data_IF_947086674018
#
_entry.id   IF_947086674018
#
_cell.length_a   1.000
_cell.length_b   1.000
_cell.length_c   1.000
_cell.angle_alpha   90.00
_cell.angle_beta   90.00
_cell.angle_gamma   90.00
#
_symmetry.space_group_name_H-M   'P 1'
#
loop_
_entity.id
_entity.type
_entity.pdbx_description
1 polymer ?
#
# COMPACT_ATOMS: atom_id res chain seq x y z
N UNK A 1 -33.78 -0.51 -51.31
CA UNK A 1 -32.64 0.01 -50.57
C UNK A 1 -31.53 0.33 -51.58
N UNK A 2 -30.93 1.09 -51.03
CA UNK A 2 -29.61 1.67 -51.48
C UNK A 2 -28.40 0.83 -50.73
N UNK A 3 -27.38 -0.02 -51.49
CA UNK A 3 -26.79 -0.94 -51.17
C UNK A 3 -25.53 -0.69 -50.24
N UNK A 4 -25.39 0.69 -50.37
CA UNK A 4 -24.38 1.69 -49.48
C UNK A 4 -24.50 1.65 -47.87
N UNK A 5 -25.76 1.96 -47.58
CA UNK A 5 -25.51 2.30 -46.68
C UNK A 5 -25.89 1.11 -45.80
N UNK A 6 -26.48 0.07 -45.98
CA UNK A 6 -26.62 -1.49 -45.39
C UNK A 6 -25.22 -2.17 -45.33
N UNK A 7 -24.19 -1.95 -46.26
CA UNK A 7 -22.94 -2.53 -46.41
C UNK A 7 -22.00 -1.75 -45.03
N UNK A 8 -22.31 -0.06 -44.95
CA UNK A 8 -21.60 0.48 -44.00
C UNK A 8 -22.03 0.42 -42.71
N UNK A 9 -23.16 -0.24 -42.56
CA UNK A 9 -23.76 -0.36 -40.97
C UNK A 9 -23.60 -1.73 -40.61
N UNK A 10 -23.26 -2.96 -41.60
CA UNK A 10 -22.62 -3.93 -40.97
C UNK A 10 -20.97 -3.77 -40.98
N UNK A 11 -20.75 -3.10 -41.65
CA UNK A 11 -18.85 -2.93 -41.04
C UNK A 11 -18.87 -2.37 -39.89
N UNK A 12 -19.62 -1.13 -39.71
CA UNK A 12 -19.76 -0.40 -38.21
C UNK A 12 -19.93 -1.71 -37.29
N UNK A 13 -21.17 -2.33 -37.54
CA UNK A 13 -21.16 -3.36 -36.41
C UNK A 13 -20.30 -4.34 -36.32
N UNK A 14 -19.45 -4.98 -37.62
CA UNK A 14 -18.41 -5.94 -36.94
C UNK A 14 -17.26 -5.30 -36.50
N UNK A 15 -17.21 -3.60 -36.35
CA UNK A 15 -16.08 -2.96 -35.68
C UNK A 15 -16.19 -2.76 -34.09
N UNK A 16 -17.95 -2.78 -33.90
CA UNK A 16 -18.18 -3.06 -32.74
C UNK A 16 -18.25 -4.29 -32.00
N UNK A 17 -18.64 -5.66 -32.59
CA UNK A 17 -18.34 -6.80 -32.16
C UNK A 17 -16.95 -6.90 -32.02
N UNK A 18 -15.85 -6.64 -32.44
CA UNK A 18 -14.44 -6.88 -31.99
C UNK A 18 -13.79 -5.48 -31.28
N UNK A 19 -14.65 -4.43 -31.34
CA UNK A 19 -14.58 -4.10 -29.43
C UNK A 19 -14.72 -4.57 -27.92
N UNK A 20 -15.89 -5.22 -28.76
CA UNK A 20 -16.33 -5.65 -27.34
C UNK A 20 -15.58 -6.96 -26.84
N UNK A 21 -15.02 -7.74 -28.07
CA UNK A 21 -14.14 -8.82 -27.89
C UNK A 21 -12.70 -8.31 -27.04
N UNK A 22 -12.19 -7.30 -27.39
CA UNK A 22 -11.06 -6.28 -27.10
C UNK A 22 -11.27 -5.84 -25.86
N UNK A 23 -12.77 -5.56 -25.56
CA UNK A 23 -13.02 -4.97 -24.44
C UNK A 23 -13.08 -6.02 -23.23
N UNK A 24 -13.81 -7.16 -23.55
CA UNK A 24 -13.59 -8.54 -22.57
C UNK A 24 -12.17 -9.14 -22.35
N UNK A 25 -11.02 -8.83 -23.35
CA UNK A 25 -9.41 -9.30 -23.15
C UNK A 25 -9.54 -8.77 -22.45
N UNK A 26 -9.64 -7.14 -22.34
CA UNK A 26 -8.84 -6.30 -21.53
C UNK A 26 -8.81 -6.00 -20.52
N UNK A 27 -10.53 -6.16 -19.99
CA UNK A 27 -11.09 -6.35 -18.48
C UNK A 27 -10.27 -7.31 -18.00
N UNK A 28 -9.91 -8.62 -18.67
CA UNK A 28 -9.15 -10.13 -18.13
C UNK A 28 -7.95 -9.40 -17.95
N UNK A 29 -6.90 -8.76 -18.95
CA UNK A 29 -6.31 -8.03 -18.54
C UNK A 29 -6.24 -6.95 -17.09
N UNK A 30 -7.04 -6.51 -17.12
CA UNK A 30 -7.32 -5.46 -15.98
C UNK A 30 -7.41 -6.79 -14.52
N UNK A 31 -8.14 -7.74 -14.97
CA UNK A 31 -8.02 -8.22 -13.69
C UNK A 31 -6.91 -9.34 -13.21
N UNK A 32 -6.64 -9.59 -14.41
CA UNK A 32 -5.04 -10.25 -13.94
C UNK A 32 -4.17 -9.34 -13.36
N UNK A 33 -3.84 -8.43 -13.90
CA UNK A 33 -3.26 -7.02 -13.49
C UNK A 33 -3.84 -6.95 -11.77
N UNK A 34 -4.80 -6.34 -11.45
CA UNK A 34 -6.02 -6.92 -10.37
C UNK A 34 -4.97 -8.28 -9.27
N UNK A 35 -4.83 -9.42 -9.85
CA UNK A 35 -4.35 -10.52 -9.06
C UNK A 35 -2.98 -10.00 -8.27
N UNK A 36 -1.87 -9.54 -9.59
CA UNK A 36 -0.89 -9.44 -10.19
C UNK A 36 -0.55 -8.03 -8.50
N UNK A 37 -1.52 -6.89 -8.23
CA UNK A 37 -1.44 -6.31 -8.01
C UNK A 37 -1.94 -6.90 -6.13
N UNK A 38 -2.72 -7.80 -6.09
CA UNK A 38 -2.89 -8.76 -4.91
C UNK A 38 -1.50 -9.14 -4.34
N UNK A 39 -0.81 -9.78 -5.33
CA UNK A 39 0.95 -10.03 -5.50
C UNK A 39 1.81 -9.46 -4.76
N UNK A 40 1.53 -8.00 -5.05
CA UNK A 40 2.78 -6.86 -4.66
C UNK A 40 2.32 -6.38 -3.09
N UNK A 41 1.13 -6.29 -3.02
CA UNK A 41 0.82 -5.97 -1.76
C UNK A 41 1.24 -7.87 -0.57
N UNK A 42 1.04 -8.35 -0.91
CA UNK A 42 1.44 -9.08 -0.22
C UNK A 42 3.12 -9.33 0.25
N UNK A 43 3.91 -8.87 -0.63
CA UNK A 43 4.95 -8.49 -0.70
C UNK A 43 5.23 -7.39 0.26
N UNK A 44 4.97 -6.26 0.02
CA UNK A 44 5.07 -5.19 0.46
C UNK A 44 4.62 -5.98 1.82
N UNK A 45 3.91 -6.96 2.41
CA UNK A 45 3.56 -6.85 3.55
C UNK A 45 4.02 -7.76 4.32
N UNK A 46 5.21 -8.74 3.51
CA UNK A 46 6.32 -9.59 4.17
C UNK A 46 7.53 -8.60 4.43
N UNK A 47 7.64 -7.43 3.39
CA UNK A 47 8.48 -6.47 3.48
C UNK A 47 8.87 -5.27 4.80
N UNK A 48 7.37 -5.19 4.83
CA UNK A 48 6.66 -4.55 6.38
C UNK A 48 6.84 -5.23 7.39
N UNK A 49 6.63 -6.59 7.60
CA UNK A 49 6.96 -7.25 8.68
C UNK A 49 8.26 -7.81 8.68
N UNK A 50 9.29 -7.90 7.97
CA UNK A 50 10.78 -8.08 7.77
C UNK A 50 11.09 -6.55 8.79
N UNK A 51 10.43 -5.23 8.02
CA UNK A 51 11.32 -4.45 9.02
C UNK A 51 10.88 -4.42 10.28
N UNK A 52 9.33 -4.84 10.78
CA UNK A 52 9.05 -4.80 12.31
C UNK A 52 9.74 -6.01 12.86
N UNK A 53 10.07 -6.83 12.12
CA UNK A 53 11.36 -7.58 13.06
C UNK A 53 13.12 -7.43 13.39
N UNK A 54 13.33 -6.08 12.40
CA UNK A 54 14.59 -5.63 12.46
C UNK A 54 14.73 -4.22 13.10
N UNK A 55 13.74 -3.27 12.96
CA UNK A 55 13.34 -2.34 13.93
C UNK A 55 14.25 -2.23 15.88
N UNK A 56 12.88 -3.35 16.23
CA UNK A 56 13.18 -3.36 17.34
C UNK A 56 14.77 -4.26 17.66
N UNK A 57 15.55 -5.07 17.51
CA UNK A 57 16.51 -5.07 17.38
C UNK A 57 17.38 -4.23 17.12
N UNK A 58 17.66 -3.63 16.05
CA UNK A 58 18.23 -2.25 16.09
C UNK A 58 18.10 -1.07 17.33
N UNK A 59 17.01 -1.17 18.32
CA UNK A 59 16.63 -0.03 18.99
C UNK A 59 17.38 -1.09 20.27
N UNK A 60 17.36 -2.33 20.27
CA UNK A 60 17.99 -3.05 21.39
C UNK A 60 19.71 -2.55 21.21
N UNK A 61 20.10 -2.80 19.81
CA UNK A 61 21.15 -2.50 19.87
C UNK A 61 22.10 -1.45 20.05
N UNK A 62 21.25 -0.07 19.74
CA UNK A 62 21.65 1.26 20.48
C UNK A 62 21.78 1.32 21.49
N UNK A 63 20.68 0.38 22.53
CA UNK A 63 20.87 1.01 24.00
C UNK A 63 21.86 0.19 24.40
N UNK A 64 22.24 -1.10 23.97
CA UNK A 64 23.35 -1.81 24.09
C UNK A 64 24.84 -0.72 23.72
N UNK A 65 24.73 -0.48 22.67
CA UNK A 65 25.59 0.39 22.90
C UNK A 65 26.05 1.65 23.97
N UNK A 66 24.89 2.48 23.91
CA UNK A 66 25.04 3.46 24.70
C UNK A 66 25.56 3.13 26.58
N UNK A 67 24.84 1.86 26.77
CA UNK A 67 25.36 0.95 28.25
C UNK A 67 27.14 0.64 28.00
N UNK A 68 27.17 0.43 26.52
CA UNK A 68 28.83 -0.14 26.92
C UNK A 68 29.77 1.01 26.72
N UNK A 69 29.24 2.07 26.16
CA UNK A 69 29.51 4.01 25.95
C UNK A 69 29.82 4.20 27.81
N UNK A 70 29.32 3.97 28.47
CA UNK A 70 28.98 4.43 30.02
C UNK A 70 30.33 3.35 30.28
N UNK A 71 30.23 2.30 30.15
CA UNK A 71 31.07 1.47 30.46
C UNK A 71 32.32 1.61 30.50
N UNK A 72 32.43 1.67 29.07
CA UNK A 72 34.06 2.58 28.76
C UNK A 72 34.84 3.79 29.31
N UNK A 73 33.38 4.88 29.76
CA UNK A 73 34.27 5.76 30.51
C UNK A 73 34.12 5.94 31.75
N UNK A 74 33.28 4.58 32.40
CA UNK A 74 33.74 4.42 33.67
C UNK A 74 35.15 3.60 33.96
N UNK A 75 35.47 3.04 32.74
CA UNK A 75 37.00 1.92 32.75
C UNK A 75 38.15 2.94 32.38
N UNK A 76 37.81 4.20 32.11
CA UNK A 76 38.85 5.06 31.64
C UNK A 76 39.29 6.00 32.73
N UNK A 77 38.33 6.41 33.71
CA UNK A 77 38.48 6.78 34.93
C UNK A 77 38.53 6.05 35.97
N UNK A 78 38.82 4.90 35.89
CA UNK A 78 39.06 3.56 37.02
C UNK A 78 40.45 4.15 36.47
N UNK A 79 40.80 3.62 35.38
CA UNK A 79 42.02 3.63 35.05
C UNK A 79 43.33 4.37 35.21
N UNK A 80 42.74 6.00 34.88
CA UNK A 80 43.42 7.09 35.25
C UNK A 80 43.77 7.00 36.57
N UNK A 81 42.62 6.49 37.35
CA UNK A 81 43.06 6.75 38.48
C UNK A 81 43.85 5.48 39.47
N UNK A 82 43.84 4.16 39.17
CA UNK A 82 44.89 3.84 38.92
C UNK A 82 46.47 3.97 39.09
N UNK A 83 46.54 4.90 37.73
CA UNK A 83 47.76 4.49 37.34
C UNK A 83 48.27 6.37 38.12
N UNK A 84 47.03 7.22 38.55
CA UNK A 84 47.78 7.91 39.26
C UNK A 84 48.63 7.16 40.84
N UNK A 85 47.77 6.36 41.27
CA UNK A 85 47.74 5.67 42.24
C UNK A 85 49.31 5.05 42.40
N UNK A 86 49.31 4.04 41.74
CA UNK A 86 50.53 3.57 40.86
C UNK A 86 51.72 4.07 40.84
N UNK A 87 51.27 5.19 40.45
CA UNK A 87 53.23 6.72 39.90
C UNK A 87 53.07 7.28 41.74
N UNK A 88 52.02 7.26 42.21
CA UNK A 88 52.67 8.08 43.87
C UNK A 88 52.99 6.78 44.52
N UNK A 89 52.34 5.73 44.59
CA UNK A 89 52.74 4.30 45.69
C UNK A 89 54.38 3.73 45.06
N UNK A 90 54.73 3.97 43.88
CA UNK A 90 56.20 3.83 43.26
C UNK A 90 57.09 4.73 43.62
N UNK A 91 56.47 6.50 43.58
CA UNK A 91 57.76 6.74 44.65
C UNK A 91 57.95 7.42 45.25
N UNK A 92 56.95 6.71 46.28
CA UNK A 92 57.03 6.16 47.81
C UNK A 92 58.23 5.33 47.98
N UNK A 93 57.84 3.99 47.17
CA UNK A 93 58.72 2.79 47.22
C UNK A 93 60.32 3.21 46.29
N UNK A 94 60.76 4.33 45.74
CA UNK A 94 61.90 4.47 45.33
C UNK A 94 62.36 5.31 46.40
N UNK A 95 61.48 6.59 47.16
CA UNK A 95 62.26 7.41 48.02
C UNK A 95 62.38 6.32 48.84
N UNK A 96 61.50 5.27 49.87
CA UNK A 96 62.14 3.61 50.33
C UNK A 96 63.66 3.32 50.45
N UNK A 97 63.61 3.03 48.68
CA UNK A 97 65.13 2.51 48.56
C UNK A 97 66.30 3.51 48.67
N UNK A 98 65.72 4.66 48.68
CA UNK A 98 66.57 5.21 48.35
C UNK A 98 67.53 5.74 50.02
N UNK A 99 66.63 5.97 50.83
CA UNK A 99 66.42 6.22 52.45
C UNK A 99 67.03 4.53 52.92
N UNK A 100 66.87 3.51 52.43
CA UNK A 100 67.56 2.09 52.73
C UNK A 100 69.10 2.35 52.01
N UNK A 101 69.46 2.83 51.29
CA UNK A 101 70.58 2.21 50.39
C UNK A 101 71.49 3.23 51.37
N UNK A 102 70.85 4.66 51.69
CA UNK A 102 71.58 5.57 52.03
C UNK A 102 72.13 5.60 53.46
N UNK A 103 70.85 5.18 54.04
CA UNK A 103 71.14 4.56 55.63
C UNK A 103 72.63 3.55 55.84
N UNK A 104 73.46 4.57 56.87
CA UNK A 104 74.90 4.01 57.55
C UNK A 104 74.20 2.39 58.12
N UNK A 105 74.96 1.55 57.40
CA UNK A 105 75.14 0.24 57.73
C UNK A 105 75.03 0.04 59.17
N UNK A 106 74.13 0.23 60.01
CA UNK A 106 74.50 0.12 61.59
C UNK A 106 74.05 -0.97 62.05
N UNK A 107 75.48 -1.31 62.23
CA UNK A 107 75.58 -3.20 62.79
C UNK A 107 74.05 -3.29 63.80
N UNK A 108 73.56 -4.28 64.01
CA UNK A 108 72.78 -4.83 65.22
C UNK A 108 73.13 -4.67 66.47
N UNK A 109 74.94 -4.80 66.73
CA UNK A 109 75.44 -4.86 67.58
C UNK A 109 75.80 -3.07 67.98
N UNK A 110 76.11 -2.49 67.14
CA UNK A 110 76.19 -0.74 66.88
C UNK A 110 74.78 -0.35 67.77
N UNK A 111 73.77 -0.75 67.05
CA UNK A 111 72.60 -0.56 67.35
C UNK A 111 72.53 -0.78 69.10
N UNK A 112 73.11 -1.73 69.52
CA UNK A 112 72.77 -2.07 71.00
C UNK A 112 73.98 -1.32 71.82
N UNK A 113 75.02 -1.04 71.53
CA UNK A 113 76.03 -0.34 71.71
C UNK A 113 75.63 1.10 72.14
N UNK A 114 74.36 1.66 71.45
CA UNK A 114 74.65 3.10 71.36
C UNK A 114 73.28 3.42 72.08
N UNK A 115 72.69 2.67 72.47
CA UNK A 115 71.21 2.50 73.41
C UNK A 115 71.29 3.21 75.08
N UNK A 116 70.69 4.07 75.25
CA UNK A 116 71.18 4.52 76.72
C UNK A 116 70.47 3.48 77.72
N UNK A 117 70.44 2.30 77.45
CA UNK A 117 69.75 1.42 78.05
C UNK A 117 68.80 0.55 77.38
N UNK A 118 67.88 -0.66 78.13
CA UNK A 118 67.25 -1.85 77.28
C UNK A 118 65.82 -0.91 76.70
N UNK A 119 65.18 -0.29 77.31
CA UNK A 119 63.87 0.23 77.01
C UNK A 119 64.25 1.60 75.67
N UNK A 120 65.20 2.20 75.68
CA UNK A 120 65.91 2.57 74.16
C UNK A 120 66.18 1.69 73.31
N UNK A 121 66.43 0.68 73.24
CA UNK A 121 66.88 -0.56 72.76
C UNK A 121 65.86 -1.35 71.63
N UNK A 122 64.71 -1.50 72.93
CA UNK A 122 63.37 -2.25 72.44
C UNK A 122 62.66 -1.13 71.50
N UNK A 123 62.30 0.20 71.78
CA UNK A 123 62.45 0.58 71.25
C UNK A 123 62.55 1.01 69.83
N UNK A 124 63.70 1.41 70.00
CA UNK A 124 64.65 1.89 68.51
C UNK A 124 64.31 0.08 67.44
N UNK A 125 64.43 -0.79 68.40
CA UNK A 125 63.98 -2.46 67.24
C UNK A 125 62.79 -2.04 67.28
N UNK A 126 61.86 -1.73 67.93
CA UNK A 126 60.16 -1.91 67.95
C UNK A 126 59.64 -0.82 66.13
N UNK A 127 60.64 0.56 66.34
CA UNK A 127 60.70 1.40 64.80
C UNK A 127 61.17 0.98 63.44
N UNK A 128 62.59 0.15 63.91
CA UNK A 128 63.02 -0.72 62.61
C UNK A 128 62.08 -1.67 62.53
N UNK A 129 61.17 -2.24 63.03
CA UNK A 129 60.63 -3.61 62.10
C UNK A 129 59.41 -2.87 62.08
N UNK A 130 58.39 -1.73 62.67
CA UNK A 130 57.69 -0.91 61.89
C UNK A 130 57.83 -0.76 60.59
N UNK A 131 58.88 -0.35 60.12
CA UNK A 131 59.81 0.74 58.83
C UNK A 131 59.90 -0.58 57.85
N UNK A 132 60.30 -2.27 58.44
CA UNK A 132 60.56 -3.08 57.77
C UNK A 132 59.29 -3.41 57.34
N UNK A 133 58.23 -3.71 57.90
CA UNK A 133 56.54 -4.30 57.93
C UNK A 133 56.20 -2.97 57.12
N UNK A 134 56.43 -1.97 57.16
CA UNK A 134 55.46 -0.83 56.09
C UNK A 134 55.97 -0.88 54.78
N UNK A 135 57.73 -1.38 54.55
CA UNK A 135 57.98 -0.97 53.39
C UNK A 135 57.57 -2.64 52.73
N UNK A 136 57.34 -3.57 53.26
CA UNK A 136 57.36 -4.95 52.89
C UNK A 136 55.17 -4.88 52.07
N UNK A 137 54.12 -4.01 53.13
CA UNK A 137 53.30 -3.51 52.36
C UNK A 137 53.37 -2.58 51.31
N UNK A 138 53.78 -1.77 50.97
CA UNK A 138 54.53 -0.97 49.63
C UNK A 138 54.48 -1.67 49.02
N UNK A 139 55.47 -2.52 49.23
CA UNK A 139 56.30 -3.69 47.61
C UNK A 139 54.88 -4.35 47.41
N UNK A 140 54.31 -5.07 48.28
CA UNK A 140 52.89 -5.58 47.85
C UNK A 140 52.16 -4.77 46.90
N UNK A 141 51.71 -3.61 47.52
CA UNK A 141 50.64 -2.53 47.24
C UNK A 141 50.81 -2.40 45.85
N UNK A 142 52.22 -1.96 45.33
CA UNK A 142 52.34 -1.30 44.29
C UNK A 142 52.48 -2.89 43.23
N UNK A 143 52.80 -3.53 43.15
CA UNK A 143 52.34 -5.46 42.95
C UNK A 143 51.35 -5.09 42.59
N UNK A 144 50.21 -5.06 43.38
CA UNK A 144 48.81 -5.26 42.98
C UNK A 144 48.12 -3.74 42.35
N UNK A 145 48.90 -3.07 42.95
CA UNK A 145 48.24 -1.75 41.47
C UNK A 145 48.88 -1.96 40.16
N UNK A 146 49.96 -2.38 39.84
CA UNK A 146 50.23 -2.76 38.61
C UNK A 146 49.46 -3.68 37.80
N UNK A 147 49.06 -4.82 38.80
CA UNK A 147 48.02 -6.06 38.25
C UNK A 147 46.90 -5.31 38.11
N UNK A 148 46.28 -4.42 38.58
CA UNK A 148 44.90 -3.92 38.37
C UNK A 148 45.21 -3.11 37.08
N UNK A 149 45.75 -1.73 37.13
CA UNK A 149 46.23 -1.19 35.86
C UNK A 149 46.58 -2.17 34.23
N UNK A 150 47.25 -3.06 34.82
CA UNK A 150 47.28 -4.37 33.40
C UNK A 150 45.98 -4.84 33.26
N UNK A 151 44.87 -5.36 34.27
CA UNK A 151 44.03 -5.87 33.93
C UNK A 151 42.68 -4.80 33.57
N UNK A 152 42.94 -3.75 33.95
CA UNK A 152 41.52 -2.59 33.65
C UNK A 152 42.09 -2.28 32.27
N UNK A 153 43.16 -2.02 31.76
CA UNK A 153 43.66 -1.57 30.51
C UNK A 153 43.55 -2.76 29.50
N UNK A 154 43.23 -4.55 29.89
CA UNK A 154 42.82 -5.60 29.29
C UNK A 154 41.12 -5.43 28.69
N UNK A 155 40.49 -4.93 29.90
CA UNK A 155 38.92 -4.75 30.19
C UNK A 155 38.79 -3.35 29.02
N UNK A 156 39.71 -2.38 28.88
CA UNK A 156 39.52 -1.16 28.24
C UNK A 156 39.40 -1.77 26.56
N UNK A 157 40.28 -2.38 26.10
CA UNK A 157 40.57 -3.00 24.97
C UNK A 157 39.47 -3.75 24.46
N UNK A 158 39.31 -4.60 24.97
CA UNK A 158 37.84 -5.72 24.87
C UNK A 158 36.43 -4.78 24.61
N UNK A 159 36.46 -4.12 25.56
CA UNK A 159 35.33 -2.75 25.70
C UNK A 159 35.30 -2.07 24.45
N UNK A 160 36.43 -1.81 23.90
CA UNK A 160 36.75 -0.61 22.78
C UNK A 160 36.23 -1.71 21.65
N UNK A 161 36.90 -2.92 21.53
CA UNK A 161 36.66 -4.08 20.20
C UNK A 161 35.14 -4.33 19.85
N UNK A 162 34.56 -4.79 21.17
CA UNK A 162 32.93 -4.93 21.64
C UNK A 162 32.39 -3.48 21.00
N UNK A 163 32.49 -2.19 21.09
CA UNK A 163 32.27 -1.04 20.90
C UNK A 163 32.21 -0.89 19.11
N UNK A 164 33.14 -1.31 18.51
CA UNK A 164 33.80 -1.47 17.28
C UNK A 164 32.85 -2.28 16.29
N UNK A 165 32.55 -3.86 16.92
CA UNK A 165 31.93 -4.72 16.40
C UNK A 165 30.16 -3.80 16.42
N UNK A 166 29.64 -3.44 17.58
CA UNK A 166 28.41 -3.14 17.75
C UNK A 166 27.94 -1.77 16.80
N UNK A 167 28.73 -1.34 16.50
CA UNK A 167 28.81 0.00 15.53
C UNK A 167 28.47 -0.30 14.33
N UNK A 168 29.58 -1.36 14.15
CA UNK A 168 29.33 -2.09 12.57
C UNK A 168 28.63 -2.81 12.16
N UNK A 169 27.48 -3.63 13.04
CA UNK A 169 26.61 -4.19 13.29
C UNK A 169 25.07 -3.26 13.04
N UNK A 170 25.42 -2.25 13.84
CA UNK A 170 23.47 -1.50 13.71
C UNK A 170 24.41 -0.66 12.13
N UNK A 171 25.04 -0.50 11.85
CA UNK A 171 25.48 0.28 10.39
C UNK A 171 25.12 -1.03 9.34
N UNK A 172 25.04 -1.94 9.69
CA UNK A 172 24.53 -3.20 8.83
C UNK A 172 23.08 -3.29 8.56
N UNK A 173 22.79 -3.37 9.54
CA UNK A 173 21.13 -3.33 10.55
C UNK A 173 20.80 -2.04 9.26
N UNK A 174 20.84 -0.61 9.97
CA UNK A 174 20.23 0.21 9.17
C UNK A 174 20.72 0.68 7.60
N UNK A 175 21.35 -0.39 7.18
CA UNK A 175 21.42 -0.61 5.72
C UNK A 175 20.35 -1.20 4.78
N UNK A 176 20.17 -2.85 5.96
CA UNK A 176 19.32 -3.43 5.37
C UNK A 176 17.92 -3.08 5.64
N UNK A 177 17.42 -1.93 6.39
CA UNK A 177 16.38 -1.37 6.74
C UNK A 177 16.29 -0.43 5.71
N UNK A 178 17.08 0.39 5.37
CA UNK A 178 17.12 1.71 3.97
C UNK A 178 16.90 0.58 2.89
N UNK A 179 17.29 -0.52 2.57
CA UNK A 179 17.50 -1.29 1.56
C UNK A 179 15.65 -2.02 1.22
N UNK A 180 15.48 -2.43 2.19
CA UNK A 180 13.87 -2.77 2.33
C UNK A 180 12.88 -2.18 2.32
N UNK A 181 13.20 -0.68 2.32
CA UNK A 181 12.31 0.36 2.56
C UNK A 181 12.23 0.76 1.05
N UNK A 182 13.52 1.17 0.25
CA UNK A 182 13.80 1.28 -1.17
C UNK A 182 12.77 -0.01 -2.18
N UNK A 183 12.98 -0.75 -1.98
CA UNK A 183 12.33 -1.84 -2.44
C UNK A 183 10.84 -1.73 -2.15
N UNK A 184 10.15 -1.54 -1.01
CA UNK A 184 9.29 -1.54 -1.27
C UNK A 184 8.14 -0.24 -1.84
N UNK A 185 8.87 1.38 -2.03
CA UNK A 185 8.73 1.89 -2.59
C UNK A 185 8.96 1.74 -3.88
N UNK A 186 9.50 0.84 -4.68
CA UNK A 186 9.97 0.47 -6.13
C UNK A 186 8.65 -0.21 -6.10
N UNK A 187 8.38 -1.38 -5.47
CA UNK A 187 7.35 -2.11 -5.95
C UNK A 187 5.92 -1.56 -5.94
N UNK A 188 5.93 -0.03 -4.85
CA UNK A 188 4.52 0.00 -5.03
C UNK A 188 4.72 1.21 -5.90
N UNK A 189 5.42 1.74 -6.85
CA UNK A 189 5.60 2.36 -8.08
C UNK A 189 5.29 1.83 -9.15
N UNK A 190 5.83 0.37 -9.39
CA UNK A 190 5.75 -0.55 -10.58
C UNK A 190 4.06 -1.00 -10.29
N UNK A 191 3.58 -0.83 -9.26
CA UNK A 191 2.16 -1.33 -9.01
C UNK A 191 1.33 -0.01 -9.38
N UNK A 192 1.56 0.84 -9.24
CA UNK A 192 0.73 2.17 -9.35
C UNK A 192 0.98 2.63 -10.83
N UNK A 193 1.93 2.34 -11.54
CA UNK A 193 2.10 2.33 -12.88
C UNK A 193 1.34 1.36 -14.28
N UNK A 194 1.14 -0.07 -13.73
CA UNK A 194 0.68 -0.87 -13.75
C UNK A 194 -0.60 -1.08 -13.71
N UNK A 195 -1.34 -0.23 -13.14
CA UNK A 195 -2.75 -0.32 -12.96
C UNK A 195 -3.23 0.80 -13.48
N UNK A 196 -2.16 1.74 -13.70
CA UNK A 196 -2.83 3.13 -14.36
C UNK A 196 -2.83 2.88 -15.81
N UNK A 197 -1.73 2.54 -16.78
CA UNK A 197 -1.97 1.95 -17.92
C UNK A 197 -3.10 1.09 -18.10
N UNK A 198 -3.63 0.19 -17.54
CA UNK A 198 -4.14 -0.96 -17.46
C UNK A 198 -5.79 0.03 -17.56
N UNK A 199 -6.41 0.83 -16.33
CA UNK A 199 -7.14 1.50 -16.37
C UNK A 199 -7.41 3.01 -17.73
N UNK A 200 -6.01 3.22 -17.98
CA UNK A 200 -5.98 4.50 -19.51
C UNK A 200 -6.65 3.42 -20.90
N UNK A 201 -6.01 2.49 -20.75
CA UNK A 201 -6.30 1.73 -21.92
C UNK A 201 -7.47 1.24 -21.73
N UNK A 202 -8.40 0.62 -20.69
CA UNK A 202 -9.57 0.47 -21.34
C UNK A 202 -10.65 1.45 -20.72
N UNK A 203 -10.22 3.25 -20.41
CA UNK A 203 -11.07 4.39 -20.33
C UNK A 203 -10.91 4.43 -21.90
N UNK A 204 -10.20 4.18 -22.67
CA UNK A 204 -9.93 5.08 -24.20
C UNK A 204 -10.83 3.77 -24.73
N UNK A 205 -10.66 2.46 -24.95
CA UNK A 205 -11.27 1.61 -25.82
C UNK A 205 -13.34 1.92 -25.20
N UNK A 206 -13.37 2.13 -24.07
CA UNK A 206 -14.98 2.10 -23.73
C UNK A 206 -15.47 3.96 -24.59
N UNK A 207 -14.64 4.62 -24.72
CA UNK A 207 -14.47 6.08 -25.60
C UNK A 207 -14.92 5.81 -26.65
N UNK A 208 -14.41 5.01 -27.46
CA UNK A 208 -14.31 4.64 -29.08
C UNK A 208 -15.22 3.56 -29.17
N UNK A 209 -15.79 2.97 -28.24
CA UNK A 209 -17.01 1.74 -28.50
C UNK A 209 -18.27 3.02 -28.54
N UNK A 210 -18.07 3.85 -27.54
CA UNK A 210 -19.58 4.67 -27.61
C UNK A 210 -19.31 5.48 -28.64
N UNK A 211 -18.09 5.98 -28.79
CA UNK A 211 -18.14 6.89 -30.27
C UNK A 211 -18.60 5.71 -31.80
N UNK A 212 -18.11 4.84 -31.74
CA UNK A 212 -18.84 3.50 -32.86
C UNK A 212 -20.54 3.32 -32.54
N UNK A 213 -20.92 3.32 -31.35
CA UNK A 213 -22.95 2.77 -30.70
C UNK A 213 -22.99 4.45 -31.45
N UNK A 214 -22.70 5.32 -31.37
CA UNK A 214 -23.27 6.74 -31.70
C UNK A 214 -23.42 6.87 -33.05
N UNK A 215 -22.35 6.18 -33.89
CA UNK A 215 -22.23 6.54 -35.11
C UNK A 215 -23.41 5.35 -35.81
N UNK A 216 -23.67 4.07 -35.51
CA UNK A 216 -24.59 3.06 -35.66
C UNK A 216 -25.79 3.45 -35.73
N UNK A 217 -26.19 4.54 -34.42
CA UNK A 217 -27.02 4.94 -34.60
C UNK A 217 -27.66 5.73 -34.96
N UNK A 218 -26.92 6.66 -35.38
CA UNK A 218 -27.42 7.87 -36.46
C UNK A 218 -27.17 7.36 -37.68
N UNK A 219 -26.66 6.45 -38.48
CA UNK A 219 -26.89 5.37 -39.94
C UNK A 219 -28.22 4.71 -39.84
N UNK A 220 -28.61 3.76 -38.99
CA UNK A 220 -29.73 3.75 -38.14
C UNK A 220 -31.13 4.47 -38.39
N UNK A 221 -31.03 5.81 -37.70
CA UNK A 221 -31.77 7.11 -37.95
C UNK A 221 -32.59 7.32 -39.00
N UNK A 222 -31.00 7.12 -39.91
CA UNK A 222 -31.04 7.65 -41.25
C UNK A 222 -31.71 7.17 -42.15
N UNK A 223 -31.29 5.71 -42.06
CA UNK A 223 -31.82 4.48 -42.68
C UNK A 223 -33.93 4.87 -42.10
N UNK A 224 -34.21 4.58 -41.25
CA UNK A 224 -35.77 4.96 -40.66
C UNK A 224 -35.84 5.92 -41.78
N UNK A 225 -35.31 7.06 -41.55
CA UNK A 225 -36.40 8.22 -42.29
C UNK A 225 -36.11 8.16 -43.95
N UNK A 226 -35.05 7.60 -44.90
CA UNK A 226 -34.93 7.12 -46.10
C UNK A 226 -36.34 6.56 -46.26
N UNK A 227 -36.54 5.16 -45.71
CA UNK A 227 -37.57 4.56 -45.30
C UNK A 227 -38.76 5.34 -45.10
N UNK A 228 -39.04 6.14 -44.24
CA UNK A 228 -40.29 7.04 -44.24
C UNK A 228 -40.45 8.16 -45.51
N UNK A 229 -39.46 8.59 -46.10
CA UNK A 229 -39.55 9.39 -46.82
C UNK A 229 -40.40 9.32 -48.21
N UNK A 230 -41.00 8.22 -48.09
CA UNK A 230 -42.20 7.97 -49.39
C UNK A 230 -43.69 7.85 -48.91
N UNK A 231 -43.88 8.93 -48.29
CA UNK A 231 -45.48 9.95 -47.86
C UNK A 231 -45.13 10.89 -47.40
N UNK A 232 -46.39 11.48 -47.50
CA UNK A 232 -46.48 13.00 -47.33
C UNK A 232 -47.37 13.27 -46.10
N UNK A 233 -47.21 14.16 -45.29
CA UNK A 233 -47.76 14.38 -44.52
C UNK A 233 -49.55 14.04 -43.91
N UNK A 234 -49.92 13.21 -43.89
CA UNK A 234 -51.24 12.48 -44.23
C UNK A 234 -51.69 12.47 -42.65
N UNK A 235 -52.36 13.37 -42.58
CA UNK A 235 -53.59 12.85 -41.53
C UNK A 235 -53.75 12.03 -39.81
N UNK A 236 -53.80 11.88 -38.97
CA UNK A 236 -53.31 11.11 -37.34
C UNK A 236 -54.26 10.18 -37.45
N UNK A 237 -55.10 9.91 -38.38
CA UNK A 237 -55.87 8.36 -38.98
C UNK A 237 -55.15 7.26 -38.94
N UNK A 238 -53.89 7.05 -39.42
CA UNK A 238 -53.39 5.89 -39.91
C UNK A 238 -52.55 4.75 -38.87
N UNK A 239 -52.72 4.14 -39.21
CA UNK A 239 -52.05 2.77 -38.42
C UNK A 239 -50.87 2.73 -38.46
N UNK A 240 -49.97 3.13 -37.25
CA UNK A 240 -48.80 3.13 -36.71
C UNK A 240 -48.72 3.12 -35.00
N UNK A 241 -47.33 4.06 -35.04
CA UNK A 241 -47.01 4.03 -33.75
C UNK A 241 -46.54 5.81 -33.66
N UNK A 242 -47.09 6.52 -32.48
CA UNK A 242 -46.99 7.54 -32.38
C UNK A 242 -46.54 8.34 -30.97
N UNK A 243 -45.65 8.75 -31.10
CA UNK A 243 -45.06 9.34 -29.67
C UNK A 243 -45.91 10.49 -28.73
N UNK A 244 -46.16 10.30 -27.90
CA UNK A 244 -46.93 11.59 -27.27
C UNK A 244 -46.12 12.64 -27.01
N UNK A 245 -46.43 14.28 -27.35
CA UNK A 245 -45.34 15.30 -26.78
C UNK A 245 -44.98 14.92 -25.77
N UNK A 246 -43.57 15.29 -25.59
CA UNK A 246 -42.68 15.45 -24.42
C UNK A 246 -42.23 14.14 -24.28
N UNK A 247 -42.55 13.01 -24.35
CA UNK A 247 -41.99 11.33 -24.46
C UNK A 247 -40.52 11.32 -24.90
N UNK A 248 -39.61 10.52 -24.62
CA UNK A 248 -38.14 10.56 -25.50
C UNK A 248 -38.11 9.16 -25.33
N UNK A 249 -38.20 8.95 -27.11
CA UNK A 249 -37.65 7.70 -27.37
C UNK A 249 -36.44 7.20 -28.52
N UNK A 250 -35.59 8.31 -28.05
CA UNK A 250 -34.27 8.24 -28.32
C UNK A 250 -33.24 8.22 -27.77
N UNK A 251 -33.28 7.13 -26.51
CA UNK A 251 -32.48 6.90 -25.54
C UNK A 251 -32.89 5.43 -25.31
N UNK A 252 -31.39 4.64 -25.09
CA UNK A 252 -31.36 3.09 -24.85
C UNK A 252 -31.91 2.56 -26.05
N UNK A 253 -32.66 1.54 -25.28
CA UNK A 253 -33.48 0.43 -26.25
C UNK A 253 -34.62 0.91 -27.10
N UNK A 254 -35.30 2.08 -26.09
CA UNK A 254 -36.66 2.96 -26.88
C UNK A 254 -36.58 3.18 -28.17
N UNK A 255 -35.54 3.45 -29.34
CA UNK A 255 -35.55 3.69 -30.68
C UNK A 255 -36.22 2.50 -30.96
N UNK A 256 -35.33 1.02 -30.77
CA UNK A 256 -35.75 0.19 -31.16
C UNK A 256 -36.84 -0.47 -30.86
N UNK A 257 -37.86 -0.29 -29.53
CA UNK A 257 -39.37 -0.39 -29.19
C UNK A 257 -39.64 0.27 -30.01
N UNK A 258 -39.62 1.42 -30.19
CA UNK A 258 -40.62 2.19 -31.19
C UNK A 258 -40.51 1.80 -32.74
N UNK A 259 -39.41 1.52 -33.14
CA UNK A 259 -39.81 0.62 -34.50
C UNK A 259 -40.53 -0.63 -34.65
N UNK A 260 -40.35 -1.58 -33.60
CA UNK A 260 -41.11 -2.46 -33.53
C UNK A 260 -42.75 -1.92 -33.54
N UNK A 261 -42.58 -1.44 -32.20
CA UNK A 261 -44.27 -0.96 -32.41
C UNK A 261 -45.21 0.19 -33.75
N UNK A 262 -44.45 0.10 -34.27
CA UNK A 262 -44.68 0.81 -35.42
C UNK A 262 -44.55 -0.08 -37.03
N UNK A 263 -43.99 -1.30 -36.63
CA UNK A 263 -43.55 -2.29 -37.86
C UNK A 263 -45.23 -3.10 -37.19
N UNK A 264 -45.38 -4.18 -35.77
CA UNK A 264 -46.38 -4.54 -35.49
C UNK A 264 -48.28 -3.52 -35.61
N UNK A 265 -48.10 -2.26 -35.16
CA UNK A 265 -49.35 -1.37 -35.21
C UNK A 265 -49.95 -1.09 -36.99
N UNK A 266 -48.57 -1.10 -37.93
CA UNK A 266 -49.12 -1.13 -39.21
C UNK A 266 -49.19 -2.62 -39.28
N UNK A 267 -48.86 -3.97 -39.33
CA UNK A 267 -49.39 -4.75 -40.06
C UNK A 267 -50.53 -5.67 -38.89
N UNK A 268 -50.94 -4.87 -37.84
CA UNK A 268 -52.52 -5.20 -37.14
C UNK A 268 -53.36 -4.06 -37.44
N UNK A 269 -53.15 -2.91 -38.28
CA UNK A 269 -53.67 -1.83 -38.35
C UNK A 269 -54.37 -1.41 -37.25
N UNK A 270 -53.42 -1.04 -36.27
CA UNK A 270 -53.47 -0.52 -34.57
C UNK A 270 -52.81 1.02 -35.04
N UNK A 271 -54.04 1.78 -33.70
CA UNK A 271 -53.02 3.26 -33.42
C UNK A 271 -52.65 3.53 -32.62
N UNK A 272 -51.27 3.27 -32.11
CA UNK A 272 -50.55 3.05 -30.46
C UNK A 272 -49.84 4.20 -30.29
N UNK A 273 -50.31 5.03 -29.15
CA UNK A 273 -49.68 6.32 -28.91
C UNK A 273 -48.84 5.97 -27.41
N UNK A 274 -47.68 5.92 -27.93
CA UNK A 274 -46.58 6.37 -27.05
C UNK A 274 -46.59 6.86 -25.76
N UNK A 275 -47.32 6.42 -24.26
CA UNK A 275 -47.42 8.09 -22.96
C UNK A 275 -46.39 7.92 -22.85
N UNK A 276 -45.49 6.85 -22.20
CA UNK A 276 -43.98 7.23 -21.87
C UNK A 276 -42.68 6.33 -22.55
N UNK A 277 -42.15 6.64 -22.62
CA UNK A 277 -40.62 6.04 -23.04
C UNK A 277 -39.67 6.08 -21.85
N UNK A 278 -38.46 6.91 -22.42
CA UNK A 278 -37.41 7.31 -21.26
C UNK A 278 -37.91 8.23 -20.36
N UNK A 279 -37.48 7.83 -19.14
CA UNK A 279 -37.57 8.91 -17.33
C UNK A 279 -36.38 8.73 -17.50
N UNK A 280 -35.97 10.23 -16.88
CA UNK A 280 -34.74 10.53 -15.89
C UNK A 280 -35.53 9.86 -14.59
N UNK A 281 -34.11 9.41 -13.79
CA UNK A 281 -34.38 8.66 -12.73
C UNK A 281 -34.89 9.40 -11.68
N UNK A 282 -34.95 10.79 -11.90
CA UNK A 282 -35.70 11.91 -10.91
C UNK A 282 -37.07 11.59 -11.03
N UNK A 283 -37.63 12.24 -12.41
CA UNK A 283 -39.08 12.36 -12.96
C UNK A 283 -40.08 10.81 -13.01
N UNK A 284 -39.05 9.65 -12.98
CA UNK A 284 -39.66 8.27 -12.59
C UNK A 284 -39.85 8.53 -10.88
N UNK A 285 -39.21 8.63 -9.88
CA UNK A 285 -39.44 8.61 -8.62
C UNK A 285 -41.00 9.83 -8.17
N UNK A 286 -40.47 10.84 -8.99
CA UNK A 286 -41.96 11.65 -9.36
C UNK A 286 -43.10 11.29 -9.30
N UNK A 287 -42.85 10.72 -10.46
CA UNK A 287 -44.65 9.12 -10.94
C UNK A 287 -44.76 8.25 -10.20
N UNK A 288 -44.25 8.53 -9.01
CA UNK A 288 -43.98 6.87 -8.31
C UNK A 288 -43.61 5.75 -8.38
N UNK A 289 -42.64 5.67 -9.59
CA UNK A 289 -41.88 4.62 -10.18
C UNK A 289 -40.51 4.64 -9.02
N UNK A 290 -38.98 3.46 -9.56
CA UNK A 290 -37.89 3.59 -9.16
C UNK A 290 -37.07 4.64 -9.82
N UNK A 291 -35.88 4.78 -9.24
CA UNK A 291 -34.98 5.15 -9.95
C UNK A 291 -33.79 4.71 -10.54
N UNK A 292 -34.12 3.24 -10.55
CA UNK A 292 -33.75 2.29 -11.81
C UNK A 292 -34.38 1.46 -12.28
N UNK A 293 -35.83 1.75 -12.73
CA UNK A 293 -36.42 0.42 -13.43
C UNK A 293 -36.39 0.81 -14.78
N UNK A 294 -36.70 -0.17 -15.56
CA UNK A 294 -36.82 -0.25 -17.03
C UNK A 294 -36.97 1.16 -17.73
N UNK A 295 -37.88 1.76 -17.60
CA UNK A 295 -37.96 3.07 -18.08
C UNK A 295 -36.69 4.17 -18.13
N UNK A 296 -35.89 4.16 -16.82
CA UNK A 296 -34.63 5.12 -16.62
C UNK A 296 -33.83 4.47 -17.21
N UNK A 297 -33.80 3.22 -17.64
CA UNK A 297 -32.33 2.43 -18.50
C UNK A 297 -33.26 2.53 -20.05
N UNK A 298 -34.20 3.18 -20.43
CA UNK A 298 -34.68 3.11 -21.59
C UNK A 298 -34.89 1.55 -22.21
N UNK A 299 -35.63 0.95 -21.41
CA UNK A 299 -36.12 0.02 -21.61
C UNK A 299 -36.88 -0.80 -21.84
N UNK A 300 -38.30 0.53 -21.36
CA UNK A 300 -39.76 0.16 -21.88
C UNK A 300 -40.64 0.87 -22.22
N UNK A 301 -41.74 0.97 -22.99
CA UNK A 301 -42.75 1.85 -23.40
C UNK A 301 -44.11 1.48 -22.84
N UNK A 302 -44.40 2.52 -22.39
CA UNK A 302 -46.40 2.46 -21.45
C UNK A 302 -46.92 3.03 -22.96
N UNK A 303 -47.52 2.42 -23.66
CA UNK A 303 -48.25 2.21 -25.07
C UNK A 303 -49.74 1.88 -24.94
N UNK A 304 -50.97 2.09 -24.70
CA UNK A 304 -52.17 1.98 -24.89
C UNK A 304 -52.28 1.83 -26.13
N UNK A 305 -53.49 0.89 -26.12
CA UNK A 305 -54.08 -0.16 -27.31
C UNK A 305 -53.10 -1.23 -27.48
N UNK A 306 -52.04 -1.94 -26.90
CA UNK A 306 -51.77 -3.04 -27.00
C UNK A 306 -52.03 -4.29 -26.35
N UNK A 307 -53.54 -3.62 -25.36
CA UNK A 307 -54.07 -4.60 -23.87
C UNK A 307 -55.24 -6.16 -24.86
N UNK A 308 -55.39 -5.49 -25.87
CA UNK A 308 -56.24 -5.83 -26.82
C UNK A 308 -55.10 -7.14 -27.71
N UNK A 309 -53.66 -7.16 -27.88
CA UNK A 309 -52.82 -7.85 -28.52
C UNK A 309 -52.03 -9.25 -27.73
N UNK A 310 -52.42 -9.90 -28.37
CA UNK A 310 -51.77 -11.36 -27.78
C UNK A 310 -50.53 -11.70 -27.75
N UNK A 311 -50.02 -11.85 -26.56
CA UNK A 311 -48.16 -11.93 -26.03
C UNK A 311 -47.44 -13.28 -27.30
N UNK A 312 -48.24 -13.72 -27.89
CA UNK A 312 -47.51 -14.17 -28.86
C UNK A 312 -47.76 -13.89 -30.06
N UNK A 313 -48.58 -12.95 -30.52
CA UNK A 313 -48.71 -11.31 -31.19
C UNK A 313 -47.00 -10.61 -31.40
N UNK A 314 -46.95 -10.12 -29.61
CA UNK A 314 -45.55 -9.28 -29.59
C UNK A 314 -44.78 -9.92 -29.54
N UNK A 315 -44.58 -11.34 -29.14
CA UNK A 315 -43.22 -11.87 -29.60
C UNK A 315 -43.09 -12.06 -31.22
N UNK A 316 -43.84 -11.91 -32.13
CA UNK A 316 -43.16 -12.28 -33.25
C UNK A 316 -42.77 -11.21 -34.06
N UNK A 317 -43.01 -10.02 -33.25
CA UNK A 317 -42.30 -8.71 -33.18
C UNK A 317 -41.16 -8.31 -32.37
N UNK A 318 -40.78 -9.54 -31.47
CA UNK A 318 -39.62 -9.46 -30.85
C UNK A 318 -39.92 -8.16 -29.76
N UNK A 319 -41.17 -8.00 -29.23
CA UNK A 319 -41.66 -7.28 -28.33
C UNK A 319 -42.74 -8.06 -26.61
N UNK A 320 -41.99 -7.94 -25.81
CA UNK A 320 -42.87 -8.80 -24.78
C UNK A 320 -43.77 -8.06 -24.04
N UNK A 321 -44.48 -8.45 -22.78
CA UNK A 321 -44.81 -7.66 -21.79
C UNK A 321 -44.61 -8.45 -20.80
N UNK A 322 -43.36 -8.23 -19.47
CA UNK A 322 -42.68 -8.73 -19.16
C UNK A 322 -43.22 -8.56 -17.64
N UNK A 323 -44.61 -8.17 -17.25
CA UNK A 323 -45.55 -8.13 -15.86
C UNK A 323 -47.36 -8.99 -16.37
N UNK A 324 -47.19 -9.70 -15.60
CA UNK A 324 -48.95 -9.92 -16.00
C UNK A 324 -49.44 -9.52 -14.75
N UNK A 325 -51.04 -9.36 -15.42
CA UNK A 325 -51.95 -8.09 -14.87
C UNK A 325 -52.34 -7.62 -16.11
N UNK A 326 -53.71 -6.41 -15.81
CA UNK A 326 -54.66 -6.10 -16.62
C UNK A 326 -53.49 -4.21 -16.19
N UNK A 327 -53.16 -4.33 -15.32
CA UNK A 327 -52.56 -2.89 -14.89
C UNK A 327 -51.16 -2.94 -15.71
N UNK A 328 -50.35 -3.38 -15.95
CA UNK A 328 -49.40 -3.53 -16.87
C UNK A 328 -49.85 -4.01 -18.22
N UNK A 329 -50.69 -3.91 -18.89
CA UNK A 329 -50.93 -4.41 -19.80
C UNK A 329 -50.69 -3.53 -21.34
N UNK A 330 -50.18 -2.27 -21.65
CA UNK A 330 -49.69 -1.48 -22.14
C UNK A 330 -48.49 -1.24 -21.52
N UNK A 331 -47.82 -1.63 -20.84
CA UNK A 331 -45.89 -1.68 -20.52
C UNK A 331 -45.32 -2.83 -21.41
N UNK A 332 -44.90 -2.54 -22.32
CA UNK A 332 -43.93 -3.11 -23.33
C UNK A 332 -42.34 -3.23 -23.45
N UNK A 333 -41.57 -4.07 -23.43
CA UNK A 333 -39.89 -4.45 -23.49
C UNK A 333 -39.33 -4.89 -24.80
N UNK A 334 -38.34 -5.03 -25.23
CA UNK A 334 -37.63 -6.21 -26.28
C UNK A 334 -37.43 -7.74 -25.30
N UNK A 335 -38.11 -8.41 -26.50
CA UNK A 335 -37.81 -9.72 -25.83
C UNK A 335 -36.31 -10.06 -25.28
N UNK A 336 -36.14 -10.69 -24.32
CA UNK A 336 -35.17 -10.94 -23.73
C UNK A 336 -34.14 -9.72 -22.76
N UNK A 337 -35.36 -8.75 -22.22
CA UNK A 337 -34.76 -7.32 -21.79
C UNK A 337 -34.40 -7.58 -20.29
N UNK A 338 -35.20 -9.21 -19.95
CA UNK A 338 -35.10 -9.24 -18.40
C UNK A 338 -34.33 -9.93 -17.60
#
# INVERSE_FOLDING_TARGET
>A
MPPALAADSGQLNGRIERSRAQDHQLQQQVHNAQRHVSGYQGQIDELRAQLARIQPRLDADRAALQRLQGELRGSRTRLVGLRAQDARDQQVLADQLVAIYEAPRADLMTVALDSHGFADLLDRFSQLNRIAKRNAEVTVRVRAEHRQVAAETTRLARLEQRQASQTAAIETQHDAIARVKLEVVEQQLQFVRTRDRASGKLAALRRDRKGLERQLSKIQAAQVQALSGGTAPGDGSGSGFFPAPGTNYTYGDEPRIAAKLQTMARALHLHLIGLSGYRTPQHSIEVGGFPNDPHTRGQASDTPGLEGVPEAALNRFGLTRPFAGAAEADHVQLVGSI
#
